data_IF_262582208841
#
_entry.id   IF_262582208841
#
_cell.length_a   1.000
_cell.length_b   1.000
_cell.length_c   1.000
_cell.angle_alpha   90.00
_cell.angle_beta   90.00
_cell.angle_gamma   90.00
#
_symmetry.space_group_name_H-M   'P 1'
#
loop_
_entity.id
_entity.type
_entity.pdbx_description
1 polymer ?
#
# COMPACT_ATOMS: atom_id res chain seq x y z
N UNK A 1 -10.23 15.16 -18.02
CA UNK A 1 -8.83 15.01 -17.20
C UNK A 1 -9.01 14.23 -16.09
N UNK A 2 -8.51 13.22 -16.39
CA UNK A 2 -7.99 12.04 -14.84
C UNK A 2 -7.61 12.69 -14.47
N UNK A 3 -7.50 13.02 -13.00
CA UNK A 3 -7.15 13.32 -11.86
C UNK A 3 -6.62 12.41 -10.96
N UNK A 4 -5.30 11.82 -11.84
CA UNK A 4 -4.81 10.63 -11.10
C UNK A 4 -4.24 11.43 -9.85
N UNK A 5 -4.73 10.84 -8.59
CA UNK A 5 -4.48 11.01 -7.24
C UNK A 5 -3.16 10.66 -8.02
N UNK A 6 -1.72 11.48 -7.55
CA UNK A 6 -0.33 11.33 -8.10
C UNK A 6 -0.18 10.87 -6.69
N UNK A 7 0.41 9.45 -6.45
CA UNK A 7 1.03 9.46 -4.89
C UNK A 7 2.67 9.17 -5.55
N UNK A 8 3.39 9.22 -4.67
CA UNK A 8 4.99 8.80 -4.38
C UNK A 8 5.53 8.13 -3.59
N UNK A 9 6.11 6.81 -3.70
CA UNK A 9 6.47 6.10 -3.05
C UNK A 9 8.12 6.28 -2.58
N UNK A 10 8.93 6.54 -1.45
CA UNK A 10 10.43 6.64 -1.30
C UNK A 10 10.59 5.37 -0.62
N UNK A 11 11.60 4.67 -0.79
CA UNK A 11 12.27 3.34 -0.33
C UNK A 11 13.47 3.41 0.13
N UNK A 12 14.20 3.46 1.47
CA UNK A 12 15.55 3.14 1.80
C UNK A 12 15.66 1.75 2.45
N UNK A 13 16.52 1.14 2.34
CA UNK A 13 17.15 0.36 3.42
C UNK A 13 18.52 1.50 4.47
N UNK A 14 18.12 1.01 5.84
CA UNK A 14 18.53 1.61 6.56
C UNK A 14 19.40 0.76 8.02
N UNK A 15 20.73 1.14 8.48
CA UNK A 15 20.59 0.98 9.92
C UNK A 15 20.32 1.55 10.83
N UNK A 16 19.48 1.32 11.96
CA UNK A 16 19.04 2.52 13.05
C UNK A 16 18.76 1.24 14.14
N UNK A 17 18.61 2.04 15.57
CA UNK A 17 18.16 1.14 16.37
C UNK A 17 16.97 1.71 16.50
N UNK A 18 16.01 0.30 16.41
CA UNK A 18 14.68 0.32 16.61
C UNK A 18 14.41 -1.39 17.01
N UNK A 19 13.16 -1.41 17.50
CA UNK A 19 12.31 -2.55 17.98
C UNK A 19 12.21 -3.69 17.15
N UNK A 20 13.14 -5.04 17.24
CA UNK A 20 13.16 -5.67 15.60
C UNK A 20 11.51 -6.42 15.88
N UNK A 21 10.60 -6.52 17.13
CA UNK A 21 9.36 -6.95 16.54
C UNK A 21 8.35 -6.26 16.58
N UNK A 22 8.50 -5.07 16.03
CA UNK A 22 8.09 -4.35 16.11
C UNK A 22 7.45 -3.01 14.28
N UNK A 23 6.43 -3.01 14.10
CA UNK A 23 6.23 -2.00 12.71
C UNK A 23 5.69 -0.86 13.40
N UNK A 24 6.54 0.41 12.89
CA UNK A 24 5.66 1.54 13.50
C UNK A 24 5.34 2.76 11.89
N UNK A 25 4.17 3.24 11.70
CA UNK A 25 3.43 4.10 11.22
C UNK A 25 3.55 5.74 11.85
N UNK A 26 4.18 6.51 11.20
CA UNK A 26 4.91 7.91 11.24
C UNK A 26 3.92 8.63 9.99
N UNK A 27 2.92 9.52 10.63
CA UNK A 27 2.30 10.54 9.85
C UNK A 27 2.76 11.39 9.79
N UNK A 28 2.78 12.64 8.68
CA UNK A 28 3.51 14.11 8.55
C UNK A 28 1.86 14.54 7.19
N UNK A 29 1.76 15.54 6.91
CA UNK A 29 1.30 16.55 6.06
C UNK A 29 1.17 15.44 4.32
N UNK A 30 0.01 14.75 4.23
CA UNK A 30 -0.56 14.42 2.79
C UNK A 30 0.30 13.38 2.75
N UNK A 31 0.70 12.50 4.02
CA UNK A 31 1.56 11.46 3.62
C UNK A 31 1.58 10.54 5.13
N UNK A 32 2.40 9.31 5.16
CA UNK A 32 2.95 8.35 6.58
C UNK A 32 3.99 7.59 5.51
N UNK A 33 5.05 7.27 6.87
CA UNK A 33 6.00 6.66 6.58
C UNK A 33 6.53 5.43 7.52
N UNK A 34 6.73 4.53 6.87
CA UNK A 34 6.70 3.18 7.84
C UNK A 34 7.99 2.63 8.09
N UNK A 35 8.51 1.82 9.40
CA UNK A 35 9.40 1.13 9.34
C UNK A 35 9.10 0.14 9.79
N UNK A 36 10.01 -0.65 9.45
CA UNK A 36 9.31 -2.50 9.86
C UNK A 36 11.53 -2.89 9.81
N UNK A 37 12.21 -4.02 10.98
CA UNK A 37 13.18 -4.74 10.44
C UNK A 37 12.58 -5.66 8.81
N UNK A 38 13.69 -5.98 8.61
CA UNK A 38 14.13 -6.78 7.15
C UNK A 38 15.56 -7.70 7.59
N UNK A 39 16.08 -8.51 6.38
CA UNK A 39 16.80 -9.03 6.74
C UNK A 39 18.31 -8.54 7.42
N UNK A 40 19.02 -9.34 7.36
CA UNK A 40 20.77 -8.86 7.47
C UNK A 40 20.60 -7.69 8.41
N UNK A 41 19.70 -7.74 9.56
CA UNK A 41 20.17 -6.61 11.03
C UNK A 41 19.60 -5.23 10.34
N UNK A 42 18.90 -5.03 8.82
CA UNK A 42 18.69 -3.76 8.21
C UNK A 42 17.06 -3.11 8.49
N UNK A 43 16.86 -2.46 8.22
CA UNK A 43 15.55 -2.20 8.19
C UNK A 43 14.79 -1.24 7.35
N UNK A 44 13.67 -1.37 6.87
CA UNK A 44 12.94 -0.67 5.28
C UNK A 44 12.27 0.20 5.96
N UNK A 45 12.99 1.85 5.66
CA UNK A 45 12.44 2.82 5.52
C UNK A 45 11.28 3.30 4.42
N UNK A 46 9.92 3.33 4.53
CA UNK A 46 9.28 3.66 3.21
C UNK A 46 7.92 4.25 3.55
N UNK A 47 7.63 5.44 2.57
CA UNK A 47 7.10 6.53 2.93
C UNK A 47 5.90 6.46 1.48
N UNK A 48 5.01 6.92 1.77
CA UNK A 48 3.97 7.38 0.67
C UNK A 48 3.22 8.88 1.23
N UNK A 49 3.47 9.28 0.04
CA UNK A 49 3.40 10.52 -0.18
C UNK A 49 2.24 11.50 -0.98
N UNK A 50 1.34 12.43 -0.94
CA UNK A 50 1.00 13.22 -2.40
C UNK A 50 2.41 13.74 -2.89
N UNK A 51 1.85 13.64 -4.46
CA UNK A 51 3.44 14.61 -5.29
C UNK A 51 2.87 15.77 -5.11
N UNK A 52 2.11 16.50 -4.57
CA UNK A 52 2.18 17.93 -4.11
C UNK A 52 3.28 18.25 -3.26
N UNK A 53 3.33 17.34 -2.35
CA UNK A 53 4.63 17.61 -1.34
C UNK A 53 6.03 17.66 -1.80
N UNK A 54 5.74 16.83 -3.13
CA UNK A 54 7.26 16.57 -4.09
C UNK A 54 7.50 18.05 -4.68
N UNK A 55 6.23 18.99 -5.48
CA UNK A 55 6.34 19.55 -6.43
C UNK A 55 6.39 20.83 -5.45
N UNK A 56 5.87 20.85 -3.98
CA UNK A 56 6.04 22.82 -2.84
C UNK A 56 7.30 22.26 -2.71
N UNK A 57 7.98 21.09 -2.84
CA UNK A 57 9.56 20.65 -2.70
C UNK A 57 10.80 21.20 -3.76
N UNK A 58 10.16 21.98 -4.57
CA UNK A 58 10.65 22.43 -5.87
C UNK A 58 11.68 20.69 -6.90
N UNK A 59 10.55 19.64 -6.49
CA UNK A 59 10.63 18.21 -6.98
C UNK A 59 12.29 17.45 -5.96
N UNK A 60 12.64 18.18 -5.25
CA UNK A 60 13.58 17.26 -4.37
C UNK A 60 13.13 16.82 -3.25
N UNK A 61 13.72 15.87 -3.50
CA UNK A 61 13.42 14.42 -2.39
C UNK A 61 13.91 14.97 -0.89
N UNK A 62 15.26 15.15 -0.93
CA UNK A 62 16.06 15.33 0.34
C UNK A 62 15.12 17.07 1.51
N UNK A 63 14.60 17.66 0.33
CA UNK A 63 14.11 18.89 0.86
C UNK A 63 13.18 18.80 1.31
N UNK A 64 11.77 17.73 0.77
CA UNK A 64 10.36 17.35 0.94
C UNK A 64 10.54 16.66 2.66
N UNK A 65 11.68 15.75 2.57
CA UNK A 65 11.90 15.13 3.71
C UNK A 65 12.17 15.70 4.73
N UNK A 66 13.49 16.62 4.84
CA UNK A 66 13.62 17.99 5.45
C UNK A 66 12.68 18.72 6.46
N UNK A 67 11.41 19.19 5.06
CA UNK A 67 10.66 20.34 5.06
C UNK A 67 9.24 20.19 5.79
N UNK A 68 8.75 18.91 5.67
CA UNK A 68 7.83 17.97 5.43
C UNK A 68 7.98 16.64 6.32
N UNK A 69 8.50 15.79 6.26
CA UNK A 69 8.71 14.36 6.94
C UNK A 69 9.41 14.95 8.49
N UNK A 70 10.44 15.54 8.26
CA UNK A 70 11.06 15.69 9.58
C UNK A 70 10.51 16.84 10.51
N UNK A 71 9.23 17.15 10.45
CA UNK A 71 8.00 17.73 11.32
C UNK A 71 7.36 16.74 12.28
N UNK A 72 7.51 16.06 11.81
CA UNK A 72 7.34 14.87 12.87
C UNK A 72 8.80 14.12 13.55
N UNK A 73 8.91 14.56 14.74
CA UNK A 73 9.92 14.30 16.23
C UNK A 73 10.60 12.93 15.87
N UNK A 74 9.35 12.20 14.93
CA UNK A 74 9.90 10.84 15.12
C UNK A 74 10.50 9.65 13.85
N UNK A 75 10.02 10.89 12.57
CA UNK A 75 10.65 10.74 11.64
C UNK A 75 12.34 11.42 12.05
N UNK A 76 12.36 12.80 12.56
CA UNK A 76 13.27 13.35 12.45
C UNK A 76 14.69 12.90 13.09
N UNK A 77 14.38 12.23 14.24
CA UNK A 77 14.94 11.09 14.82
C UNK A 77 15.65 10.46 13.90
N UNK A 78 14.55 8.85 12.82
CA UNK A 78 15.03 8.32 11.87
C UNK A 78 15.62 8.80 10.70
N UNK A 79 15.69 9.83 10.79
CA UNK A 79 16.40 10.24 9.43
C UNK A 79 17.53 11.11 9.95
N UNK A 80 17.92 11.56 10.70
CA UNK A 80 19.39 12.08 11.47
C UNK A 80 20.24 10.80 11.85
N UNK A 81 19.44 9.68 12.59
CA UNK A 81 20.60 9.03 13.42
C UNK A 81 20.58 7.88 12.63
N UNK A 82 20.02 7.29 11.73
CA UNK A 82 20.39 6.16 10.99
C UNK A 82 21.49 6.28 9.85
N UNK A 83 22.50 5.16 9.24
CA UNK A 83 22.94 5.30 8.56
C UNK A 83 22.45 4.76 7.42
N UNK A 84 22.15 5.26 6.31
CA UNK A 84 21.21 5.48 4.63
C UNK A 84 22.28 4.26 4.40
N UNK A 85 21.93 3.03 3.40
CA UNK A 85 22.76 1.78 3.09
C UNK A 85 22.84 2.26 1.26
N UNK A 86 22.15 3.12 0.87
CA UNK A 86 21.95 3.14 -0.47
C UNK A 86 22.33 4.74 -0.90
N UNK A 87 23.38 4.89 -1.80
CA UNK A 87 23.34 6.66 -2.00
C UNK A 87 22.51 7.53 -2.60
N UNK A 88 20.81 6.90 -3.28
CA UNK A 88 20.11 6.99 -4.07
C UNK A 88 18.75 6.12 -3.02
N UNK A 89 17.39 6.76 -2.99
CA UNK A 89 16.51 5.66 -2.65
C UNK A 89 15.79 5.26 -3.67
N UNK A 90 15.09 3.88 -3.52
CA UNK A 90 14.26 3.76 -4.29
C UNK A 90 12.73 4.36 -4.35
N UNK A 91 12.34 4.50 -5.72
CA UNK A 91 11.38 5.54 -5.95
C UNK A 91 10.08 4.81 -7.22
N UNK A 92 8.95 5.02 -6.53
CA UNK A 92 7.99 4.71 -7.94
C UNK A 92 6.92 6.19 -7.54
N UNK A 93 6.35 6.41 -8.99
CA UNK A 93 5.54 7.41 -9.27
C UNK A 93 4.54 6.85 -9.84
N UNK A 94 3.24 8.24 -9.64
CA UNK A 94 2.06 7.83 -10.71
C UNK A 94 1.34 6.39 -10.08
N UNK A 95 1.27 6.15 -8.71
CA UNK A 95 0.75 5.37 -7.79
C UNK A 95 -0.93 5.54 -7.74
N UNK A 96 -1.93 4.59 -8.13
CA UNK A 96 -2.96 5.33 -8.34
C UNK A 96 -3.71 3.95 -7.37
N UNK A 97 -4.60 4.53 -6.72
CA UNK A 97 -5.93 3.62 -6.32
C UNK A 97 -7.14 3.11 -6.65
N UNK A 98 -7.58 3.78 -7.72
CA UNK A 98 -8.49 3.78 -8.72
C UNK A 98 -8.97 2.51 -9.42
N UNK A 99 -10.28 2.31 -9.23
CA UNK A 99 -10.49 1.04 -10.08
C UNK A 99 -9.78 0.73 -11.23
N UNK A 100 -9.61 -0.91 -11.29
CA UNK A 100 -8.79 -0.96 -12.19
C UNK A 100 -9.86 -2.43 -13.10
N UNK A 101 -9.64 -2.62 -14.61
CA UNK A 101 -10.19 -3.63 -15.27
C UNK A 101 -9.43 -5.18 -14.61
N UNK A 102 -9.94 -6.28 -14.68
CA UNK A 102 -9.19 -7.67 -13.98
C UNK A 102 -8.76 -8.55 -15.98
N UNK A 103 -9.55 -7.88 -16.69
CA UNK A 103 -9.19 -8.75 -18.39
C UNK A 103 -8.97 -7.38 -19.23
N UNK A 104 -7.96 -6.90 -19.78
CA UNK A 104 -7.88 -6.26 -20.91
C UNK A 104 -7.37 -6.90 -22.23
N UNK A 105 -7.61 -6.56 -23.51
CA UNK A 105 -7.41 -7.37 -24.73
C UNK A 105 -7.23 -9.03 -24.72
N UNK A 106 -8.26 -9.37 -23.98
CA UNK A 106 -8.03 -11.05 -23.81
C UNK A 106 -6.65 -11.21 -22.69
N UNK A 107 -5.80 -10.34 -21.68
CA UNK A 107 -4.69 -10.55 -20.66
C UNK A 107 -5.66 -10.47 -19.34
N UNK A 108 -5.13 -11.56 -19.16
CA UNK A 108 -5.82 -11.53 -17.53
C UNK A 108 -4.76 -10.88 -16.34
N UNK A 109 -5.43 -9.48 -15.43
CA UNK A 109 -4.20 -8.74 -15.32
C UNK A 109 -4.47 -9.30 -13.69
N UNK A 110 -3.03 -9.42 -12.78
CA UNK A 110 -2.53 -9.83 -11.47
C UNK A 110 -2.20 -8.20 -10.94
N UNK A 111 -2.11 -8.82 -9.20
CA UNK A 111 -1.48 -7.89 -8.91
C UNK A 111 -2.18 -6.61 -8.54
N UNK A 112 -1.29 -5.91 -8.13
CA UNK A 112 -1.68 -4.19 -8.69
C UNK A 112 -1.76 -3.71 -9.80
N UNK A 113 -1.43 -4.54 -10.94
CA UNK A 113 -1.93 -4.52 -12.29
C UNK A 113 -3.88 -4.65 -12.41
N UNK A 114 -4.64 -5.31 -11.62
CA UNK A 114 -6.17 -5.78 -11.13
C UNK A 114 -6.30 -5.04 -10.48
N UNK A 115 -5.89 -4.35 -9.12
CA UNK A 115 -6.52 -3.46 -8.33
C UNK A 115 -5.09 -3.23 -6.83
N UNK A 116 -4.83 -2.57 -7.10
CA UNK A 116 -4.03 -1.94 -6.10
C UNK A 116 -4.84 -1.76 -4.81
N UNK A 117 -4.69 -2.65 -3.50
CA UNK A 117 -4.59 -2.15 -2.51
C UNK A 117 -3.71 -1.12 -1.54
N UNK A 118 -4.32 -0.12 -0.78
CA UNK A 118 -3.84 0.83 0.02
C UNK A 118 -2.05 0.32 0.35
N UNK A 119 -0.92 1.07 0.43
CA UNK A 119 0.21 -0.02 1.31
C UNK A 119 -0.09 0.30 2.57
N UNK A 120 -1.19 1.26 3.41
CA UNK A 120 -1.13 1.35 4.17
C UNK A 120 -1.79 0.19 5.28
N UNK A 121 -2.40 -0.92 4.49
CA UNK A 121 -3.17 -2.03 4.96
C UNK A 121 -1.98 -3.51 5.14
N UNK A 122 -0.68 -3.02 4.27
CA UNK A 122 0.30 -4.08 4.23
C UNK A 122 -0.11 -5.27 3.44
N UNK A 123 -0.96 -5.44 2.60
CA UNK A 123 -1.69 -6.65 2.27
C UNK A 123 -1.65 -6.79 0.54
N UNK A 124 -0.60 -5.98 -0.20
CA UNK A 124 -0.27 -6.39 -1.65
C UNK A 124 -0.10 -7.52 -2.09
N UNK A 125 0.96 -8.42 -1.56
CA UNK A 125 1.87 -9.12 -2.03
C UNK A 125 0.56 -10.45 -1.74
N UNK A 126 -0.09 -10.76 -0.30
CA UNK A 126 -0.82 -11.79 0.14
C UNK A 126 -2.54 -11.57 -0.77
N UNK A 127 -2.89 -10.09 -1.32
CA UNK A 127 -3.72 -10.31 -2.25
C UNK A 127 -2.74 -10.68 -3.94
N UNK A 128 -2.00 -10.26 -4.13
CA UNK A 128 -1.30 -10.88 -5.61
C UNK A 128 -1.18 -12.43 -5.02
N UNK A 129 -0.43 -12.69 -4.40
CA UNK A 129 -0.49 -14.51 -4.28
C UNK A 129 -1.94 -15.09 -4.72
N UNK A 130 -2.87 -14.36 -3.89
CA UNK A 130 -4.23 -15.13 -3.79
C UNK A 130 -4.58 -14.72 -5.14
N UNK A 131 -4.64 -13.81 -6.23
CA UNK A 131 -5.24 -12.97 -7.22
C UNK A 131 -4.70 -14.01 -8.20
N UNK A 132 -3.10 -14.69 -8.46
CA UNK A 132 -2.51 -16.02 -9.24
C UNK A 132 -2.92 -16.95 -8.92
N UNK A 133 -3.35 -17.65 -7.39
CA UNK A 133 -3.97 -18.93 -7.61
C UNK A 133 -5.51 -18.90 -8.20
N UNK A 134 -6.49 -17.86 -8.38
CA UNK A 134 -7.54 -17.61 -8.76
C UNK A 134 -7.44 -17.76 -10.37
N UNK A 135 -6.07 -16.97 -10.73
CA UNK A 135 -5.88 -16.79 -12.41
C UNK A 135 -5.86 -18.23 -12.92
N UNK A 136 -4.24 -18.73 -11.86
CA UNK A 136 -3.81 -20.48 -12.45
C UNK A 136 -5.10 -21.05 -12.80
N UNK A 137 -6.25 -20.99 -11.82
CA UNK A 137 -7.58 -22.25 -11.93
C UNK A 137 -8.03 -22.11 -12.85
N UNK A 138 -8.74 -20.66 -13.22
CA UNK A 138 -9.02 -20.44 -14.34
C UNK A 138 -8.36 -20.49 -16.15
N UNK A 139 -7.37 -20.38 -16.10
CA UNK A 139 -5.95 -20.78 -17.03
C UNK A 139 -6.03 -22.26 -17.08
N UNK A 140 -5.50 -23.08 -16.05
CA UNK A 140 -6.34 -24.25 -15.80
C UNK A 140 -7.35 -25.10 -16.69
N UNK A 141 -8.47 -24.86 -16.25
CA UNK A 141 -9.77 -25.11 -16.96
C UNK A 141 -9.72 -24.45 -18.44
N UNK A 142 -9.07 -23.41 -18.67
CA UNK A 142 -9.52 -22.94 -20.26
C UNK A 142 -8.42 -24.19 -20.89
N UNK A 143 -6.88 -24.51 -20.77
CA UNK A 143 -5.91 -25.20 -21.65
C UNK A 143 -6.67 -26.76 -21.07
N UNK A 144 -7.59 -26.93 -20.81
CA UNK A 144 -8.00 -28.56 -20.36
C UNK A 144 -9.58 -28.21 -20.91
N UNK A 145 -9.53 -27.69 -21.99
CA UNK A 145 -10.60 -27.65 -22.83
C UNK A 145 -12.24 -27.25 -22.08
N UNK A 146 -12.26 -27.64 -20.58
CA UNK A 146 -13.38 -27.45 -19.94
C UNK A 146 -14.24 -26.35 -20.02
N UNK A 147 -13.94 -25.11 -20.52
CA UNK A 147 -13.94 -24.17 -20.66
C UNK A 147 -13.97 -22.97 -21.52
N UNK A 148 -14.25 -22.53 -22.71
CA UNK A 148 -14.13 -21.27 -23.35
C UNK A 148 -13.31 -19.85 -23.02
N UNK A 149 -12.90 -19.47 -23.70
CA UNK A 149 -11.90 -18.55 -23.04
C UNK A 149 -12.77 -16.95 -22.70
N UNK A 150 -13.78 -16.58 -23.20
CA UNK A 150 -15.26 -15.86 -22.63
C UNK A 150 -15.44 -16.17 -21.26
N UNK A 151 -16.09 -17.57 -21.00
CA UNK A 151 -16.14 -18.35 -19.67
C UNK A 151 -15.18 -18.27 -18.87
N UNK A 152 -13.70 -18.16 -19.44
CA UNK A 152 -12.35 -18.26 -18.47
C UNK A 152 -12.25 -16.61 -17.86
N UNK A 153 -12.53 -15.83 -19.17
CA UNK A 153 -12.41 -14.09 -18.37
C UNK A 153 -13.50 -13.89 -17.67
N UNK A 154 -14.25 -14.32 -17.87
CA UNK A 154 -15.96 -13.94 -17.18
C UNK A 154 -15.40 -14.23 -15.96
N UNK A 155 -15.25 -15.71 -15.48
CA UNK A 155 -15.14 -16.62 -14.08
C UNK A 155 -14.03 -15.63 -13.12
N UNK A 156 -12.73 -15.47 -14.24
CA UNK A 156 -11.73 -14.95 -13.70
C UNK A 156 -12.08 -13.57 -13.52
N UNK A 157 -12.91 -12.59 -13.40
CA UNK A 157 -13.70 -11.33 -13.33
C UNK A 157 -14.30 -11.33 -12.07
N UNK A 158 -15.26 -12.10 -11.96
CA UNK A 158 -16.55 -11.85 -11.27
C UNK A 158 -15.55 -12.79 -9.78
N UNK A 159 -14.86 -13.99 -9.78
CA UNK A 159 -13.93 -14.41 -8.59
C UNK A 159 -13.05 -13.09 -7.99
N UNK A 160 -12.30 -12.77 -9.25
CA UNK A 160 -11.43 -11.31 -8.38
C UNK A 160 -12.30 -10.59 -8.05
N UNK A 161 -13.33 -9.80 -8.25
CA UNK A 161 -14.19 -9.21 -7.84
C UNK A 161 -15.24 -9.21 -6.57
N UNK A 162 -15.37 -10.57 -6.37
CA UNK A 162 -15.97 -11.49 -5.30
C UNK A 162 -15.00 -11.29 -3.96
N UNK A 163 -13.67 -11.69 -3.93
CA UNK A 163 -12.91 -11.80 -3.24
C UNK A 163 -12.03 -10.16 -2.85
N UNK A 164 -11.98 -9.53 -4.06
CA UNK A 164 -11.13 -7.95 -3.39
C UNK A 164 -11.82 -7.09 -3.46
N UNK A 165 -13.18 -6.77 -3.81
CA UNK A 165 -13.73 -5.50 -4.08
C UNK A 165 -14.06 -4.70 -2.43
N UNK A 166 -14.73 -5.66 -1.66
CA UNK A 166 -14.63 -5.12 -0.32
C UNK A 166 -13.52 -4.47 0.72
N UNK A 167 -12.52 -5.64 0.37
CA UNK A 167 -10.91 -5.29 0.88
C UNK A 167 -10.20 -3.75 0.32
N UNK A 168 -10.90 -3.68 -0.81
CA UNK A 168 -9.99 -2.38 -1.71
C UNK A 168 -10.78 -1.27 -1.42
N UNK A 169 -12.36 -1.36 -1.27
CA UNK A 169 -13.12 -0.29 -0.93
C UNK A 169 -12.50 0.29 0.51
N UNK A 170 -12.08 -0.60 1.47
CA UNK A 170 -12.01 -0.54 3.16
C UNK A 170 -10.97 0.39 3.19
N UNK A 171 -9.80 -0.48 2.05
CA UNK A 171 -8.71 -0.23 1.99
C UNK A 171 -8.26 1.41 1.32
N UNK A 172 -9.30 1.86 0.06
CA UNK A 172 -9.36 3.26 -0.08
C UNK A 172 -10.07 4.41 1.25
N UNK A 173 -11.23 3.50 1.87
CA UNK A 173 -11.45 4.87 2.78
C UNK A 173 -10.78 5.13 4.10
N UNK A 174 -10.62 3.89 4.79
CA UNK A 174 -9.11 3.67 5.47
C UNK A 174 -7.70 5.09 4.76
N UNK A 175 -7.63 4.68 3.91
CA UNK A 175 -6.64 5.47 3.44
C UNK A 175 -6.85 7.03 3.18
N UNK A 176 -8.16 7.39 3.24
CA UNK A 176 -8.61 8.31 3.29
C UNK A 176 -8.92 9.47 4.28
N UNK A 177 -8.78 8.71 5.97
CA UNK A 177 -8.31 9.03 7.20
C UNK A 177 -7.49 9.75 7.44
N UNK A 178 -6.34 9.01 6.53
CA UNK A 178 -4.88 9.71 6.35
C UNK A 178 -4.40 10.67 6.11
N UNK A 179 -3.85 11.66 6.63
CA UNK A 179 -3.24 12.78 5.69
C UNK A 179 -3.41 14.55 5.98
N UNK A 180 -4.60 14.14 6.99
CA UNK A 180 -5.09 15.05 7.63
C UNK A 180 -4.91 15.02 9.11
N UNK A 181 -4.57 15.95 9.99
CA UNK A 181 -3.78 15.07 11.29
C UNK A 181 -5.18 15.22 12.58
N UNK A 182 -5.94 16.20 12.34
CA UNK A 182 -7.09 16.39 13.29
C UNK A 182 -8.04 14.99 12.88
N UNK A 183 -8.23 14.17 11.53
CA UNK A 183 -8.70 13.53 11.28
C UNK A 183 -8.19 11.67 11.87
N UNK A 184 -7.14 11.88 11.56
CA UNK A 184 -6.14 10.76 11.70
C UNK A 184 -6.00 10.63 13.33
N UNK A 185 -5.86 11.63 14.00
CA UNK A 185 -6.16 11.98 15.57
C UNK A 185 -7.07 11.00 16.12
N UNK A 186 -8.25 11.68 15.27
CA UNK A 186 -10.06 11.01 15.68
C UNK A 186 -9.92 9.99 15.77
N UNK A 187 -9.83 9.52 14.33
CA UNK A 187 -9.71 8.11 13.60
C UNK A 187 -8.77 7.24 15.22
N UNK A 188 -7.48 7.35 15.20
CA UNK A 188 -6.77 6.21 15.98
C UNK A 188 -7.69 6.53 17.69
N UNK A 189 -7.86 7.49 18.31
CA UNK A 189 -8.46 7.81 19.50
C UNK A 189 -9.80 6.49 19.21
N UNK A 190 -10.88 6.60 18.44
CA UNK A 190 -11.80 6.05 18.05
C UNK A 190 -11.68 4.26 18.33
N UNK A 191 -9.95 4.21 17.40
CA UNK A 191 -10.01 2.64 17.14
C UNK A 191 -9.31 2.21 18.18
N UNK A 192 -8.49 3.13 18.97
CA UNK A 192 -7.61 2.53 20.59
C UNK A 192 -9.02 2.53 21.29
N UNK A 193 -10.48 3.19 21.17
CA UNK A 193 -11.32 3.00 22.41
C UNK A 193 -12.56 1.71 21.94
N UNK A 194 -12.20 1.28 21.06
CA UNK A 194 -13.37 0.22 20.31
C UNK A 194 -12.10 -0.68 19.91
N UNK A 195 -11.21 -1.44 20.72
CA UNK A 195 -10.73 -2.56 19.72
C UNK A 195 -11.54 -3.60 19.74
N UNK A 196 -12.54 -3.92 19.49
CA UNK A 196 -13.63 -4.70 18.56
C UNK A 196 -13.71 -4.45 17.74
N UNK A 197 -14.22 -3.10 17.10
CA UNK A 197 -14.49 -2.39 15.83
C UNK A 197 -12.91 -2.33 14.96
N UNK A 198 -11.82 -2.14 15.88
CA UNK A 198 -9.99 -1.98 15.41
C UNK A 198 -9.67 -3.50 14.53
N UNK A 199 -10.58 -4.96 15.40
CA UNK A 199 -9.96 -6.15 14.88
C UNK A 199 -10.94 -6.09 13.63
N UNK A 200 -12.76 -5.69 13.54
CA UNK A 200 -13.14 -5.98 12.36
C UNK A 200 -12.79 -4.89 11.60
N UNK A 201 -11.89 -4.19 11.70
CA UNK A 201 -11.80 -3.15 10.35
C UNK A 201 -10.02 -4.18 9.70
N UNK A 202 -9.51 -4.62 10.22
CA UNK A 202 -8.27 -5.26 10.04
C UNK A 202 -8.49 -7.02 9.30
N UNK A 203 -9.40 -7.30 9.78
CA UNK A 203 -10.16 -8.68 9.04
C UNK A 203 -10.67 -7.85 7.82
N UNK A 204 -11.57 -7.20 7.57
CA UNK A 204 -11.71 -6.83 6.29
C UNK A 204 -10.69 -6.38 5.64
N UNK A 205 -9.99 -5.93 5.77
CA UNK A 205 -8.36 -5.55 5.22
C UNK A 205 -7.98 -6.75 4.66
N UNK A 206 -7.46 -7.72 5.81
CA UNK A 206 -6.67 -8.87 4.98
C UNK A 206 -7.43 -10.17 4.77
N UNK A 207 -8.55 -10.25 5.17
CA UNK A 207 -9.66 -11.16 4.38
C UNK A 207 -9.43 -12.93 5.02
N UNK A 208 -9.79 -13.87 4.72
CA UNK A 208 -9.55 -15.43 4.75
C UNK A 208 -7.84 -15.91 4.64
N UNK A 209 -7.51 -16.67 5.39
CA UNK A 209 -6.35 -17.67 4.68
C UNK A 209 -7.21 -18.58 3.16
N UNK A 210 -5.74 -18.62 2.40
CA UNK A 210 -6.26 -19.09 1.06
C UNK A 210 -5.91 -20.31 1.27
#
# INVERSE_FOLDING_TARGET
>A
PNKLNNYIAVKYHIKTYFPVDSIALHNFKNGYCGISKIEDDKYCLCYLTNAENLKVSNNSIEAMEKNILQKNPHLQKIFTGSEFLYKSPVTISQISFSKKTQVEDHILLMGDAAGMITPLCGNGMSMALHGSKITAKCIHQFLSEKINREAMETTYTRQWRSTFNKRLRTGRWIQSMFGKVWVTNLFIAVMKKFPKLTKALIQQTHGDPF
#
